data_IF_964999847564
#
_entry.id   IF_964999847564
#
_cell.length_a   1.000
_cell.length_b   1.000
_cell.length_c   1.000
_cell.angle_alpha   90.00
_cell.angle_beta   90.00
_cell.angle_gamma   90.00
#
_symmetry.space_group_name_H-M   'P 1'
#
loop_
_entity.id
_entity.type
_entity.pdbx_description
1 polymer ?
#
# COMPACT_ATOMS: atom_id res chain seq x y z
N UNK A 1 -32.32 5.84 -84.05
CA UNK A 1 -33.02 4.84 -82.72
C UNK A 1 -31.85 4.94 -81.54
N UNK A 2 -30.52 4.48 -82.09
CA UNK A 2 -30.11 4.81 -80.74
C UNK A 2 -29.46 5.71 -79.60
N UNK A 3 -29.39 7.35 -79.95
CA UNK A 3 -29.91 8.37 -79.47
C UNK A 3 -30.50 8.44 -78.16
N UNK A 4 -31.65 8.25 -78.55
CA UNK A 4 -32.87 7.68 -77.02
C UNK A 4 -32.07 7.17 -76.27
N UNK A 5 -31.81 5.48 -76.65
CA UNK A 5 -31.22 4.36 -75.36
C UNK A 5 -30.28 4.74 -75.02
N UNK A 6 -28.87 6.03 -75.55
CA UNK A 6 -27.85 6.42 -74.51
C UNK A 6 -28.27 7.43 -73.61
N UNK A 7 -29.35 8.56 -74.33
CA UNK A 7 -29.78 9.54 -73.03
C UNK A 7 -30.57 8.72 -71.90
N UNK A 8 -31.41 7.69 -72.15
CA UNK A 8 -31.50 6.93 -70.63
C UNK A 8 -30.98 6.76 -69.89
N UNK A 9 -29.84 5.62 -70.78
CA UNK A 9 -28.54 5.29 -69.75
C UNK A 9 -27.59 6.02 -68.98
N UNK A 10 -27.83 7.25 -69.38
CA UNK A 10 -27.24 8.33 -68.93
C UNK A 10 -28.46 8.50 -67.76
N UNK A 11 -29.44 8.67 -67.77
CA UNK A 11 -30.30 9.27 -66.61
C UNK A 11 -30.21 8.37 -66.01
N UNK A 12 -30.23 6.87 -65.66
CA UNK A 12 -29.96 5.79 -64.74
C UNK A 12 -29.20 5.96 -63.98
N UNK A 13 -28.18 6.31 -65.02
CA UNK A 13 -26.94 5.88 -64.78
C UNK A 13 -26.72 7.27 -63.33
N UNK A 14 -27.08 8.55 -63.56
CA UNK A 14 -27.25 9.84 -62.66
C UNK A 14 -27.70 9.53 -61.76
N UNK A 15 -29.12 8.78 -61.99
CA UNK A 15 -29.97 8.37 -60.69
C UNK A 15 -29.20 7.79 -59.52
N UNK A 16 -28.48 6.28 -60.37
CA UNK A 16 -27.86 5.48 -59.15
C UNK A 16 -26.52 6.02 -58.58
N UNK A 17 -26.02 7.46 -59.45
CA UNK A 17 -24.80 7.90 -58.60
C UNK A 17 -25.72 8.85 -57.48
N UNK A 18 -26.71 9.42 -57.46
CA UNK A 18 -26.81 10.47 -56.50
C UNK A 18 -27.72 9.43 -55.16
N UNK A 19 -28.44 7.97 -55.64
CA UNK A 19 -28.80 7.21 -54.96
C UNK A 19 -27.69 6.58 -53.48
N UNK A 20 -26.51 6.71 -54.33
CA UNK A 20 -25.06 6.30 -54.06
C UNK A 20 -24.51 7.04 -53.26
N UNK A 21 -24.56 8.46 -53.46
CA UNK A 21 -23.65 9.42 -52.41
C UNK A 21 -25.43 9.71 -51.12
N UNK A 22 -26.11 9.71 -51.80
CA UNK A 22 -27.05 9.72 -50.71
C UNK A 22 -26.99 8.47 -49.03
N UNK A 23 -26.32 7.65 -50.13
CA UNK A 23 -26.35 6.44 -48.81
C UNK A 23 -24.91 6.71 -47.88
N UNK A 24 -23.71 7.01 -48.95
CA UNK A 24 -22.60 7.13 -48.23
C UNK A 24 -23.21 8.19 -47.20
N UNK A 25 -23.25 9.58 -47.71
CA UNK A 25 -23.73 10.33 -46.12
C UNK A 25 -24.33 10.08 -45.16
N UNK A 26 -25.68 9.42 -45.65
CA UNK A 26 -26.56 8.53 -44.84
C UNK A 26 -25.54 7.81 -43.70
N UNK A 27 -24.66 6.84 -44.37
CA UNK A 27 -23.44 5.85 -43.48
C UNK A 27 -22.53 7.19 -42.87
N UNK A 28 -22.21 8.30 -43.11
CA UNK A 28 -21.27 9.09 -42.46
C UNK A 28 -21.96 9.37 -41.38
N UNK A 29 -23.34 9.81 -41.54
CA UNK A 29 -24.04 10.45 -40.11
C UNK A 29 -24.02 9.59 -39.21
N UNK A 30 -24.31 8.38 -39.49
CA UNK A 30 -24.87 7.53 -38.65
C UNK A 30 -23.68 7.21 -37.98
N UNK A 31 -22.39 7.13 -38.39
CA UNK A 31 -21.02 6.70 -37.63
C UNK A 31 -20.48 7.57 -36.89
N UNK A 32 -20.92 8.63 -37.30
CA UNK A 32 -20.59 10.17 -36.57
C UNK A 32 -21.66 9.97 -34.96
N UNK A 33 -22.45 10.35 -35.33
CA UNK A 33 -23.44 9.69 -34.08
C UNK A 33 -23.54 8.78 -33.38
N UNK A 34 -23.09 7.26 -33.63
CA UNK A 34 -22.63 6.21 -32.48
C UNK A 34 -21.18 7.08 -32.21
N UNK A 35 -19.95 7.40 -32.65
CA UNK A 35 -18.80 7.77 -32.15
C UNK A 35 -19.18 8.81 -31.11
N UNK A 36 -20.00 10.08 -30.76
CA UNK A 36 -20.56 11.07 -30.13
C UNK A 36 -21.22 10.26 -29.10
N UNK A 37 -22.20 9.58 -29.44
CA UNK A 37 -23.10 8.23 -28.15
C UNK A 37 -21.84 8.03 -27.23
N UNK A 38 -20.94 7.16 -28.57
CA UNK A 38 -19.56 6.67 -27.14
C UNK A 38 -19.02 7.32 -26.47
N UNK A 39 -18.71 8.56 -27.02
CA UNK A 39 -18.18 9.83 -26.64
C UNK A 39 -18.56 9.99 -24.95
N UNK A 40 -19.89 10.34 -25.08
CA UNK A 40 -20.98 11.09 -24.44
C UNK A 40 -21.25 10.22 -23.28
N UNK A 41 -21.04 8.32 -23.50
CA UNK A 41 -21.64 7.62 -22.64
C UNK A 41 -20.59 6.77 -21.84
N UNK A 42 -19.18 6.63 -22.79
CA UNK A 42 -18.44 6.09 -21.79
C UNK A 42 -17.26 6.98 -21.53
N UNK A 43 -16.97 8.12 -21.79
CA UNK A 43 -16.12 8.89 -21.51
C UNK A 43 -15.98 9.03 -19.89
N UNK A 44 -17.21 9.95 -19.60
CA UNK A 44 -17.28 10.10 -18.51
C UNK A 44 -17.72 8.71 -17.15
N UNK A 45 -17.80 7.66 -17.98
CA UNK A 45 -18.34 6.18 -17.21
C UNK A 45 -16.57 5.68 -16.46
N UNK A 46 -15.70 6.18 -17.41
CA UNK A 46 -14.12 5.72 -17.74
C UNK A 46 -13.39 6.70 -16.93
N UNK A 47 -13.62 7.92 -17.00
CA UNK A 47 -13.11 9.24 -15.82
C UNK A 47 -13.24 8.80 -14.39
N UNK A 48 -14.49 8.35 -14.47
CA UNK A 48 -15.43 7.98 -12.89
C UNK A 48 -14.50 6.64 -12.22
N UNK A 49 -14.15 5.92 -13.32
CA UNK A 49 -13.32 4.18 -13.05
C UNK A 49 -11.98 4.54 -12.47
N UNK A 50 -11.38 5.55 -13.54
CA UNK A 50 -10.14 6.08 -13.00
C UNK A 50 -9.65 6.80 -12.02
N UNK A 51 -10.79 7.59 -11.68
CA UNK A 51 -10.77 8.88 -10.41
C UNK A 51 -10.47 8.05 -8.96
N UNK A 52 -12.01 6.21 -9.45
CA UNK A 52 -12.29 5.62 -8.21
C UNK A 52 -10.78 5.11 -7.73
N UNK A 53 -9.98 4.46 -9.18
CA UNK A 53 -8.52 3.49 -9.02
C UNK A 53 -7.77 4.72 -8.47
N UNK A 54 -7.22 5.62 -8.94
CA UNK A 54 -6.46 6.38 -7.99
C UNK A 54 -6.73 6.59 -6.73
N UNK A 55 -7.95 6.90 -6.23
CA UNK A 55 -8.63 7.03 -4.83
C UNK A 55 -8.16 5.87 -4.12
N UNK A 56 -8.10 4.26 -4.64
CA UNK A 56 -8.05 3.26 -4.46
C UNK A 56 -6.36 3.50 -3.83
N UNK A 57 -6.04 3.64 -5.09
CA UNK A 57 -4.50 3.37 -5.27
C UNK A 57 -3.92 4.38 -4.10
N UNK A 58 -4.05 5.48 -3.98
CA UNK A 58 -3.99 6.47 -2.68
C UNK A 58 -3.67 6.11 -1.52
N UNK A 59 -5.20 5.21 -1.42
CA UNK A 59 -5.25 4.68 -0.06
C UNK A 59 -4.66 3.53 0.86
N UNK A 60 -4.00 2.99 -0.38
CA UNK A 60 -3.48 1.71 0.00
C UNK A 60 -1.82 2.23 0.16
N UNK A 61 -1.27 3.15 -0.58
CA UNK A 61 0.18 3.95 -0.58
C UNK A 61 0.00 4.29 0.85
N UNK A 62 -1.05 4.89 1.40
CA UNK A 62 -1.52 5.44 2.65
C UNK A 62 -1.22 4.65 4.08
N UNK A 63 -1.66 3.34 3.42
CA UNK A 63 -1.53 1.91 4.56
C UNK A 63 -0.27 1.50 4.61
N UNK A 64 0.34 1.29 3.44
CA UNK A 64 1.85 1.10 3.10
C UNK A 64 2.93 1.65 3.71
N UNK A 65 2.76 2.85 3.61
CA UNK A 65 3.70 3.87 4.12
C UNK A 65 3.88 3.90 5.97
N UNK A 66 1.77 3.70 6.13
CA UNK A 66 1.93 3.82 7.93
C UNK A 66 2.22 2.45 8.27
N UNK A 67 2.18 1.26 7.54
CA UNK A 67 2.86 0.11 7.87
C UNK A 67 4.44 -0.08 8.06
N UNK A 68 5.44 0.89 6.82
CA UNK A 68 6.60 1.07 7.15
C UNK A 68 7.00 1.69 8.16
N UNK A 69 6.59 2.84 8.32
CA UNK A 69 6.74 3.55 10.04
C UNK A 69 6.63 3.46 11.20
N UNK A 70 5.25 2.15 11.41
CA UNK A 70 5.71 1.63 12.05
C UNK A 70 6.76 0.57 12.59
N UNK A 71 7.10 -0.08 11.48
CA UNK A 71 8.25 -0.99 11.25
C UNK A 71 9.93 -0.49 12.05
N UNK A 72 9.77 0.92 11.20
CA UNK A 72 10.84 2.00 11.37
C UNK A 72 11.03 2.24 13.23
N UNK A 73 9.83 2.59 13.84
CA UNK A 73 9.56 2.99 14.93
C UNK A 73 9.86 1.83 16.03
N UNK A 74 9.30 0.63 15.38
CA UNK A 74 9.76 -1.25 16.14
C UNK A 74 11.02 -0.74 16.40
N UNK A 75 11.72 -0.97 15.20
CA UNK A 75 13.25 -1.29 15.42
C UNK A 75 13.78 -0.01 16.08
N UNK A 76 13.70 1.16 16.41
CA UNK A 76 14.10 2.49 17.02
C UNK A 76 14.15 1.52 18.00
N UNK A 77 12.78 2.03 18.50
CA UNK A 77 12.49 1.17 20.33
C UNK A 77 13.06 0.07 20.69
N UNK A 78 13.55 -0.83 19.58
CA UNK A 78 14.14 -2.41 20.20
C UNK A 78 15.42 -2.00 20.55
N UNK A 79 16.05 -1.00 19.23
CA UNK A 79 17.92 -0.75 19.56
C UNK A 79 17.69 0.15 20.71
N UNK A 80 17.09 0.93 21.22
CA UNK A 80 16.64 1.85 22.72
C UNK A 80 16.68 0.63 23.58
N UNK A 81 15.78 0.11 23.47
CA UNK A 81 15.51 -1.27 24.44
C UNK A 81 16.76 -2.05 25.06
N UNK A 82 17.48 -2.71 23.61
CA UNK A 82 18.78 -3.27 23.67
C UNK A 82 20.09 -2.46 24.51
N UNK A 83 20.06 -1.15 23.91
CA UNK A 83 20.80 0.01 25.05
C UNK A 83 20.66 -0.41 26.40
N UNK A 84 19.34 0.17 26.77
CA UNK A 84 19.30 0.45 28.02
C UNK A 84 19.44 -0.93 29.10
N UNK A 85 19.23 -1.68 28.18
CA UNK A 85 19.45 -3.29 28.80
C UNK A 85 21.04 -3.45 29.25
N UNK A 86 22.06 -2.90 27.93
CA UNK A 86 23.44 -3.18 28.11
C UNK A 86 24.32 -2.36 28.87
N UNK A 87 23.71 -1.08 28.92
CA UNK A 87 24.05 0.08 29.73
C UNK A 87 23.72 -0.24 31.47
N UNK A 88 22.64 -0.84 31.57
CA UNK A 88 21.93 -0.88 33.25
C UNK A 88 22.04 0.49 33.67
N UNK A 89 21.90 2.00 32.53
CA UNK A 89 22.18 3.08 33.39
C UNK A 89 20.76 3.78 34.27
N UNK A 90 19.81 2.68 33.42
CA UNK A 90 17.71 3.30 33.62
C UNK A 90 17.44 2.37 34.63
N UNK A 91 17.66 1.28 34.73
CA UNK A 91 17.15 0.34 35.51
C UNK A 91 17.70 -0.02 36.63
N UNK A 92 17.50 0.03 37.97
CA UNK A 92 17.94 -0.51 39.23
C UNK A 92 18.04 -2.33 39.53
N UNK A 93 18.83 -2.71 40.03
CA UNK A 93 19.45 -3.79 40.09
C UNK A 93 19.24 -4.48 41.59
N UNK A 94 18.25 -4.98 42.43
CA UNK A 94 18.52 -4.70 43.93
C UNK A 94 19.00 -6.60 44.16
N UNK A 95 19.51 -6.47 45.41
CA UNK A 95 20.29 -8.10 45.45
C UNK A 95 21.26 -8.07 44.69
N UNK A 96 21.69 -7.53 44.17
CA UNK A 96 23.08 -8.08 43.65
C UNK A 96 24.01 -8.97 44.60
N UNK A 97 24.03 -10.71 44.33
CA UNK A 97 24.44 -11.49 45.23
C UNK A 97 26.17 -11.64 44.51
N UNK A 98 27.17 -10.70 44.84
CA UNK A 98 28.80 -10.52 44.37
C UNK A 98 28.88 -11.94 44.43
N UNK A 99 28.45 -12.83 45.00
CA UNK A 99 29.31 -14.10 45.40
C UNK A 99 28.70 -15.32 44.60
N UNK A 100 30.33 -15.49 43.78
CA UNK A 100 30.24 -16.75 42.12
C UNK A 100 29.79 -17.71 42.67
N UNK A 101 29.08 -18.32 43.60
CA UNK A 101 28.75 -19.70 44.00
C UNK A 101 27.24 -19.60 43.96
N UNK A 102 26.18 -18.97 44.01
CA UNK A 102 24.64 -19.44 44.09
C UNK A 102 24.41 -20.05 42.92
N UNK A 103 23.41 -20.85 42.78
CA UNK A 103 23.01 -21.12 41.23
C UNK A 103 22.07 -21.04 41.34
N UNK A 104 21.67 -19.54 42.37
CA UNK A 104 19.88 -19.38 42.11
C UNK A 104 20.67 -17.66 41.88
N UNK A 105 19.63 -17.20 40.46
CA UNK A 105 19.66 -15.84 40.87
C UNK A 105 18.18 -14.90 42.11
N UNK A 106 18.63 -14.12 42.74
CA UNK A 106 17.92 -13.50 43.49
C UNK A 106 17.88 -12.09 43.39
N UNK A 107 18.59 -11.78 42.06
CA UNK A 107 17.95 -10.20 41.84
C UNK A 107 16.67 -10.10 41.54
N UNK A 108 16.30 -8.71 42.03
CA UNK A 108 15.03 -7.94 41.42
C UNK A 108 15.67 -7.06 40.29
N UNK A 109 15.04 -7.39 39.02
CA UNK A 109 14.98 -5.97 38.29
C UNK A 109 13.63 -4.98 38.60
N UNK A 110 14.21 -3.35 38.87
CA UNK A 110 13.17 -2.79 38.55
C UNK A 110 13.39 -1.39 37.49
N UNK A 111 12.50 -2.01 36.56
CA UNK A 111 12.29 -0.93 35.21
C UNK A 111 11.42 0.17 35.60
N UNK A 112 11.47 1.52 35.11
CA UNK A 112 10.44 2.71 35.42
C UNK A 112 9.63 2.45 34.16
N UNK A 113 8.95 2.90 35.00
CA UNK A 113 7.52 2.90 33.57
C UNK A 113 7.36 3.48 32.54
N UNK A 114 8.31 4.30 31.98
CA UNK A 114 8.41 4.62 30.55
C UNK A 114 9.31 4.09 29.96
N UNK A 115 10.25 3.41 30.36
CA UNK A 115 10.62 2.08 29.81
C UNK A 115 10.18 1.01 29.78
N UNK A 116 9.07 0.51 30.71
CA UNK A 116 8.64 -0.64 30.84
C UNK A 116 7.24 -0.59 29.34
N UNK A 117 6.74 1.15 29.21
CA UNK A 117 5.65 1.37 28.34
C UNK A 117 6.41 0.95 26.37
N UNK A 118 8.02 1.23 26.84
CA UNK A 118 8.69 0.83 25.47
C UNK A 118 8.96 -0.79 25.25
N UNK A 119 8.76 -1.70 25.88
CA UNK A 119 8.42 -3.39 25.85
C UNK A 119 7.38 -4.05 25.38
N UNK A 120 5.96 -3.06 25.60
CA UNK A 120 4.42 -2.95 25.40
C UNK A 120 4.14 -2.70 24.57
N UNK A 121 4.91 -1.49 23.57
CA UNK A 121 4.79 -0.61 22.48
C UNK A 121 5.41 -1.65 21.20
N UNK A 122 6.25 -2.55 21.38
CA UNK A 122 6.94 -3.42 20.78
C UNK A 122 6.52 -5.17 21.10
N UNK A 123 5.31 -5.17 21.84
CA UNK A 123 4.69 -6.45 21.94
C UNK A 123 5.46 -7.09 22.85
N UNK A 124 6.23 -7.03 23.50
CA UNK A 124 7.22 -7.75 24.33
C UNK A 124 6.67 -7.87 25.33
N UNK A 125 6.02 -9.37 26.13
CA UNK A 125 5.18 -9.77 27.25
C UNK A 125 6.50 -9.66 28.41
N UNK A 126 7.22 -10.64 27.99
CA UNK A 126 8.49 -11.11 28.93
C UNK A 126 9.40 -9.91 29.23
N UNK A 127 8.91 -8.93 30.19
CA UNK A 127 9.82 -8.21 30.50
C UNK A 127 10.94 -8.58 31.64
N UNK A 128 12.06 -8.62 31.67
CA UNK A 128 13.52 -9.19 32.45
C UNK A 128 13.00 -8.68 33.80
N UNK A 129 12.79 -9.85 34.88
CA UNK A 129 12.52 -9.17 36.25
C UNK A 129 13.63 -9.76 36.89
N UNK A 130 14.73 -10.33 36.62
CA UNK A 130 15.74 -10.85 37.33
C UNK A 130 16.86 -10.35 36.30
N UNK A 131 18.46 -10.14 36.69
CA UNK A 131 19.35 -10.06 36.58
C UNK A 131 20.01 -11.23 35.10
N UNK A 132 19.80 -12.26 35.24
CA UNK A 132 19.67 -13.55 34.25
C UNK A 132 18.58 -13.58 33.20
N UNK A 133 17.58 -12.82 33.78
CA UNK A 133 16.98 -12.54 32.38
C UNK A 133 17.48 -11.52 31.25
N UNK A 134 17.94 -10.76 31.64
CA UNK A 134 18.28 -9.75 30.84
C UNK A 134 19.53 -9.81 29.87
N UNK A 135 20.07 -10.90 29.49
CA UNK A 135 21.02 -11.27 28.11
C UNK A 135 19.78 -12.17 27.57
N UNK A 136 18.95 -12.66 28.12
CA UNK A 136 17.82 -13.50 27.29
C UNK A 136 17.28 -12.86 26.30
N UNK A 137 16.48 -11.23 26.75
CA UNK A 137 15.85 -10.00 26.58
C UNK A 137 16.61 -9.83 25.26
N UNK A 138 18.01 -9.40 26.14
CA UNK A 138 18.47 -8.68 24.72
C UNK A 138 18.78 -9.40 23.42
N UNK A 139 19.36 -10.89 23.33
CA UNK A 139 19.26 -11.77 22.15
C UNK A 139 17.47 -11.70 21.70
N UNK A 140 16.62 -11.60 22.44
CA UNK A 140 15.14 -12.07 21.73
C UNK A 140 15.08 -10.36 21.18
N UNK A 141 15.32 -9.25 21.26
CA UNK A 141 15.71 -8.02 21.08
C UNK A 141 16.25 -7.93 19.71
N UNK A 142 17.66 -8.53 20.27
CA UNK A 142 18.42 -8.60 18.65
C UNK A 142 17.79 -9.18 17.52
N UNK A 143 17.05 -10.67 18.09
CA UNK A 143 16.44 -11.53 16.91
C UNK A 143 15.40 -10.77 15.95
N UNK A 144 14.42 -9.67 16.89
CA UNK A 144 13.44 -9.43 16.35
C UNK A 144 13.77 -7.95 15.30
N UNK A 145 14.98 -7.25 15.71
CA UNK A 145 16.06 -6.59 14.71
C UNK A 145 16.00 -7.48 14.09
N UNK A 146 16.50 -8.48 13.74
CA UNK A 146 16.96 -9.22 12.39
C UNK A 146 15.81 -9.52 11.45
N UNK A 147 14.40 -9.38 12.16
CA UNK A 147 13.40 -10.19 11.36
C UNK A 147 12.37 -9.00 10.60
N UNK A 148 12.29 -7.79 11.16
CA UNK A 148 11.79 -6.80 10.78
C UNK A 148 12.77 -5.93 9.92
#
# INVERSE_FOLDING_TARGET
MHFYSNKQKLNELHTEYENVAQLRLDQLNAIQTQWQFYQEDTKPSRKKEILKRQADFEKDLELAQKESDSVVNQQAICHQLVDILKAQDRIQILNQSDSSDSTVDFSVVIIPHDILELFWSVGIKDVPVTKSDIPSTILYLEDMLKKL
#
